data_IF_831949156886
#
_entry.id   IF_831949156886
#
_cell.length_a   1.000
_cell.length_b   1.000
_cell.length_c   1.000
_cell.angle_alpha   90.00
_cell.angle_beta   90.00
_cell.angle_gamma   90.00
#
_symmetry.space_group_name_H-M   'P 1'
#
loop_
_entity.id
_entity.type
_entity.pdbx_description
1 polymer ?
#
# COMPACT_ATOMS: atom_id res chain seq x y z
N UNK A 1 -1.85 5.11 12.89
CA UNK A 1 -1.59 3.69 13.62
C UNK A 1 -0.09 3.27 13.43
N UNK A 2 -0.02 2.36 13.86
CA UNK A 2 1.03 1.40 13.72
C UNK A 2 0.91 0.23 13.72
N UNK A 3 1.06 -0.72 12.83
CA UNK A 3 0.90 -2.30 12.89
C UNK A 3 2.41 -3.19 12.20
N UNK A 4 2.59 -4.28 12.71
CA UNK A 4 3.42 -5.10 12.36
C UNK A 4 2.99 -5.79 11.16
N UNK A 5 2.98 -6.07 10.26
CA UNK A 5 2.64 -7.24 9.40
C UNK A 5 4.02 -8.09 8.84
N UNK A 6 3.85 -9.75 9.06
CA UNK A 6 4.68 -10.59 8.79
C UNK A 6 4.18 -11.33 7.40
N UNK A 7 4.94 -11.21 5.99
CA UNK A 7 4.72 -11.51 4.98
C UNK A 7 5.60 -13.23 4.97
N UNK A 8 4.77 -14.55 4.84
CA UNK A 8 5.21 -15.35 4.16
C UNK A 8 5.88 -15.39 3.34
N UNK A 9 6.50 -16.53 2.62
CA UNK A 9 7.39 -16.86 1.22
C UNK A 9 6.29 -16.70 0.39
N UNK A 10 6.44 -15.76 -0.66
CA UNK A 10 5.47 -15.29 -1.87
C UNK A 10 4.21 -14.29 -1.69
N UNK A 11 4.40 -13.74 -0.49
CA UNK A 11 3.14 -13.27 0.15
C UNK A 11 3.71 -11.51 -0.21
N UNK A 12 2.75 -10.79 -0.29
CA UNK A 12 2.66 -9.42 -0.56
C UNK A 12 1.61 -8.41 0.36
N UNK A 13 2.51 -7.22 0.49
CA UNK A 13 1.92 -6.57 1.74
C UNK A 13 0.14 -5.92 1.38
N UNK A 14 -0.09 -5.81 -0.38
CA UNK A 14 -1.01 -4.66 -0.78
C UNK A 14 -0.63 -4.95 -2.49
N UNK A 15 -1.67 -4.48 -2.66
CA UNK A 15 -1.42 -3.95 -4.13
C UNK A 15 -1.21 -3.02 -4.35
N UNK A 16 -0.20 -2.49 -5.41
CA UNK A 16 0.89 -1.57 -5.54
C UNK A 16 -0.03 -0.45 -5.44
N UNK A 17 0.20 0.31 -4.49
CA UNK A 17 -1.32 2.09 -4.24
C UNK A 17 -0.32 3.22 -4.18
N UNK A 18 -0.86 4.13 -3.91
CA UNK A 18 -0.27 5.42 -3.15
C UNK A 18 -1.62 6.14 -2.76
N UNK A 19 -1.35 7.28 -1.54
CA UNK A 19 -2.00 7.99 -1.35
C UNK A 19 -2.47 9.20 -1.40
N UNK A 20 -3.49 10.05 -1.73
CA UNK A 20 -3.35 11.33 -1.71
C UNK A 20 -3.30 12.33 -0.46
N UNK A 21 -3.51 11.65 0.88
CA UNK A 21 -3.52 12.76 2.05
C UNK A 21 -2.51 12.11 3.47
N UNK A 22 -2.61 10.66 3.36
CA UNK A 22 -1.59 9.86 4.26
C UNK A 22 -0.50 9.65 3.66
N UNK A 23 0.66 10.40 4.74
CA UNK A 23 1.86 9.69 4.52
C UNK A 23 1.95 8.47 5.24
N UNK A 24 3.22 7.42 4.76
CA UNK A 24 2.89 6.40 4.83
C UNK A 24 4.60 6.42 5.00
N UNK A 25 5.22 5.21 6.07
CA UNK A 25 6.15 4.84 6.06
C UNK A 25 6.41 3.50 7.10
N UNK A 26 7.70 2.81 6.53
CA UNK A 26 7.59 1.25 6.63
C UNK A 26 9.34 1.40 7.59
N UNK A 27 9.36 0.59 8.29
CA UNK A 27 10.40 0.06 9.33
C UNK A 27 10.47 -1.73 8.89
N UNK A 28 12.04 -1.63 8.34
CA UNK A 28 12.25 -3.20 8.23
C UNK A 28 12.45 -3.94 9.77
N UNK A 29 11.47 -5.10 10.05
CA UNK A 29 12.19 -5.51 11.71
C UNK A 29 12.97 -7.03 11.74
N UNK A 30 12.24 -8.29 10.46
CA UNK A 30 13.01 -9.10 10.25
C UNK A 30 12.87 -9.46 8.70
N UNK A 31 14.25 -10.39 8.26
CA UNK A 31 13.99 -10.83 6.99
C UNK A 31 14.46 -9.77 6.04
N UNK A 32 13.85 -10.03 4.68
CA UNK A 32 14.20 -8.81 3.38
C UNK A 32 12.86 -9.08 2.88
N UNK A 33 12.75 -7.59 2.20
CA UNK A 33 11.29 -7.78 1.49
C UNK A 33 11.88 -6.66 0.31
N UNK A 34 11.36 -7.20 -0.86
CA UNK A 34 11.58 -6.13 -1.84
C UNK A 34 10.18 -5.24 -2.12
N UNK A 35 10.41 -4.25 -1.87
CA UNK A 35 9.68 -2.86 -2.53
C UNK A 35 9.57 -2.67 -3.93
N UNK A 36 8.60 -2.70 -4.36
CA UNK A 36 8.54 -2.40 -5.43
C UNK A 36 7.94 -0.60 -5.80
N UNK A 37 8.62 -0.11 -6.26
CA UNK A 37 8.11 1.20 -6.80
C UNK A 37 8.40 1.82 -8.14
N UNK A 38 7.48 2.63 -8.69
CA UNK A 38 7.68 3.30 -10.00
C UNK A 38 9.42 3.72 -11.05
N UNK A 39 10.14 3.51 -9.43
CA UNK A 39 11.20 3.45 -10.13
C UNK A 39 11.97 2.39 -9.78
N UNK A 40 11.45 1.22 -9.72
CA UNK A 40 11.73 -0.69 -10.13
C UNK A 40 11.93 -1.03 -8.42
N UNK A 41 12.64 -1.77 -8.41
CA UNK A 41 12.95 -2.89 -7.26
C UNK A 41 14.03 -2.66 -6.43
N UNK A 42 13.51 -2.59 -5.18
CA UNK A 42 14.89 -2.35 -3.93
C UNK A 42 14.38 -3.54 -2.82
N UNK A 43 15.60 -4.20 -2.70
CA UNK A 43 15.85 -4.84 -1.23
C UNK A 43 15.76 -4.37 -0.06
N UNK A 44 14.73 -4.11 0.78
CA UNK A 44 14.93 -3.71 2.21
C UNK A 44 15.38 -4.87 3.43
N UNK A 45 15.85 -4.32 4.32
CA UNK A 45 16.57 -5.31 5.10
C UNK A 45 16.54 -4.39 6.31
N UNK A 46 16.77 -5.29 7.36
CA UNK A 46 15.78 -5.11 9.18
C UNK A 46 16.64 -3.80 9.28
N UNK A 47 16.22 -3.11 9.74
CA UNK A 47 16.35 -1.50 9.81
C UNK A 47 16.38 -0.20 9.37
N UNK A 48 16.26 -0.65 7.70
CA UNK A 48 15.79 -0.02 6.92
C UNK A 48 14.53 1.07 7.14
N UNK A 49 14.25 2.49 6.88
CA UNK A 49 13.11 3.04 6.92
C UNK A 49 12.99 3.43 5.31
N UNK A 50 11.59 3.20 4.91
CA UNK A 50 11.10 4.11 3.86
C UNK A 50 9.86 4.71 3.64
N UNK A 51 10.11 5.98 3.54
CA UNK A 51 8.97 6.66 3.30
C UNK A 51 8.03 7.28 2.15
N UNK A 52 6.73 7.48 2.13
CA UNK A 52 5.31 7.38 1.13
C UNK A 52 4.97 8.69 1.23
N UNK A 53 5.18 9.89 0.44
CA UNK A 53 4.39 10.79 0.71
C UNK A 53 3.75 11.37 0.10
N UNK A 54 2.63 11.43 0.77
CA UNK A 54 1.07 11.58 0.59
C UNK A 54 0.77 12.80 -1.14
N UNK A 55 0.13 12.27 -1.94
CA UNK A 55 0.04 13.38 -2.90
C UNK A 55 1.13 12.98 -3.90
N UNK A 56 2.27 11.86 -3.70
CA UNK A 56 3.18 11.42 -4.48
C UNK A 56 2.25 10.06 -5.52
N UNK A 57 1.88 10.28 -6.79
CA UNK A 57 1.19 9.27 -7.35
C UNK A 57 1.88 7.78 -7.80
N UNK A 58 3.26 8.04 -6.91
CA UNK A 58 4.32 6.50 -6.94
C UNK A 58 3.97 5.10 -6.22
N UNK A 59 2.82 4.59 -6.54
CA UNK A 59 2.62 3.22 -6.13
C UNK A 59 3.38 2.13 -5.53
N UNK A 60 3.23 1.93 -4.16
CA UNK A 60 4.23 1.21 -3.58
C UNK A 60 3.53 -0.41 -2.84
N UNK A 61 4.55 -1.19 -3.12
CA UNK A 61 4.00 -2.49 -2.09
C UNK A 61 5.20 -2.98 -1.57
N UNK A 62 5.49 -4.42 -1.04
CA UNK A 62 6.39 -4.93 -0.50
C UNK A 62 5.99 -6.62 -0.91
N UNK A 63 7.44 -7.05 -1.05
CA UNK A 63 7.14 -8.70 -1.69
C UNK A 63 8.28 -9.49 -1.36
N UNK A 64 7.03 -10.20 -0.26
CA UNK A 64 8.42 -11.89 0.07
C UNK A 64 8.99 -12.52 -0.96
N UNK A 65 9.88 -12.01 -1.64
CA UNK A 65 10.73 -13.24 -2.47
C UNK A 65 11.61 -14.06 -1.77
N UNK A 66 11.86 -14.15 -0.71
CA UNK A 66 12.41 -15.16 -0.09
C UNK A 66 11.99 -16.07 0.63
N UNK A 67 12.70 -17.15 1.50
CA UNK A 67 12.44 -18.71 1.10
C UNK A 67 12.07 -18.58 2.71
N UNK A 68 11.77 -17.41 3.89
CA UNK A 68 11.43 -17.49 4.64
C UNK A 68 10.53 -16.15 5.52
N UNK A 69 9.71 -16.35 6.45
CA UNK A 69 9.11 -15.07 7.22
C UNK A 69 9.70 -13.93 6.94
N UNK A 70 9.29 -12.78 6.98
CA UNK A 70 9.89 -11.44 6.94
C UNK A 70 9.03 -10.72 7.56
N UNK A 71 8.88 -9.43 8.15
CA UNK A 71 8.39 -8.50 9.21
C UNK A 71 8.72 -7.01 9.06
N UNK A 72 7.85 -6.28 8.96
CA UNK A 72 7.82 -4.98 9.07
C UNK A 72 6.79 -3.86 9.68
N UNK A 73 7.48 -3.04 10.34
CA UNK A 73 6.24 -1.82 10.62
C UNK A 73 6.06 -1.02 9.78
N UNK A 74 4.60 -0.67 9.55
CA UNK A 74 3.99 0.37 9.28
C UNK A 74 3.21 1.37 9.65
N UNK A 75 3.33 2.45 9.59
CA UNK A 75 2.81 3.74 9.99
C UNK A 75 1.72 4.48 9.31
N UNK A 76 1.07 4.66 9.45
CA UNK A 76 -0.41 5.55 8.62
C UNK A 76 -1.18 6.89 9.21
N UNK A 77 -1.20 7.74 8.97
CA UNK A 77 -1.71 8.60 9.65
C UNK A 77 -2.89 8.64 9.94
N UNK A 78 -3.81 8.20 8.85
CA UNK A 78 -5.14 8.01 8.70
C UNK A 78 -5.75 8.84 8.55
N UNK A 79 -5.44 10.06 7.61
CA UNK A 79 -5.79 10.97 7.15
C UNK A 79 -7.31 11.06 7.12
N UNK A 80 -8.14 11.41 7.72
CA UNK A 80 -9.18 11.73 6.95
C UNK A 80 -9.81 12.45 5.49
N UNK A 81 -11.07 11.49 5.01
CA UNK A 81 -11.13 11.99 3.43
C UNK A 81 -10.05 11.59 2.58
N UNK A 82 -8.94 10.66 2.89
CA UNK A 82 -8.02 9.96 1.85
C UNK A 82 -8.68 9.67 0.76
N UNK A 83 -7.59 9.78 -0.49
CA UNK A 83 -8.50 8.81 -1.10
C UNK A 83 -6.89 8.99 -2.13
N UNK A 84 -6.98 7.45 -3.43
CA UNK A 84 -5.65 7.14 -3.94
C UNK A 84 -5.91 6.13 -5.15
N UNK A 85 -5.05 5.55 -5.06
CA UNK A 85 -5.18 4.65 -6.56
C UNK A 85 -4.05 3.32 -6.49
N UNK A 86 -4.60 2.75 -7.48
CA UNK A 86 -3.82 1.23 -7.44
C UNK A 86 -3.05 1.75 -8.62
N UNK A 87 -1.87 1.09 -8.67
CA UNK A 87 -1.35 1.68 -9.79
C UNK A 87 -1.33 0.68 -10.88
N UNK A 88 -1.52 -1.12 -10.39
CA UNK A 88 -1.06 -2.16 -11.52
C UNK A 88 -2.49 -2.23 -11.80
N UNK A 89 -3.97 -2.06 -11.45
CA UNK A 89 -4.98 -2.58 -11.69
C UNK A 89 -6.00 -1.29 -11.95
N UNK A 90 -7.36 -1.04 -12.77
CA UNK A 90 -7.91 0.05 -13.21
C UNK A 90 -8.72 0.35 -12.07
N UNK A 91 -8.19 0.71 -11.13
CA UNK A 91 -9.17 0.93 -9.64
C UNK A 91 -8.27 2.37 -8.90
N UNK A 92 -9.60 3.25 -8.33
CA UNK A 92 -9.20 3.95 -7.45
C UNK A 92 -9.96 4.11 -5.92
N UNK A 93 -9.58 4.37 -5.16
CA UNK A 93 -10.12 4.47 -3.51
C UNK A 93 -10.79 5.89 -3.85
N UNK A 94 -11.80 6.55 -4.03
CA UNK A 94 -12.49 7.93 -3.53
C UNK A 94 -13.63 7.95 -2.50
N UNK A 95 -13.38 9.25 -2.14
CA UNK A 95 -14.79 9.97 -1.19
C UNK A 95 -15.50 10.43 -1.79
N UNK A 96 -16.71 9.34 -1.64
CA UNK A 96 -18.29 9.98 -2.64
C UNK A 96 -19.04 10.18 -0.96
N UNK A 97 -19.81 11.37 -0.78
CA UNK A 97 -21.16 11.07 0.05
C UNK A 97 -20.57 11.06 1.65
N UNK A 98 -19.01 10.93 1.87
CA UNK A 98 -18.97 10.52 3.32
C UNK A 98 -17.96 9.11 3.18
N UNK A 99 -18.52 8.35 2.05
CA UNK A 99 -17.90 7.29 2.26
C UNK A 99 -16.79 6.70 1.19
N UNK A 100 -16.49 5.93 1.68
CA UNK A 100 -15.30 5.24 0.68
C UNK A 100 -16.05 4.37 -0.42
N UNK A 101 -15.67 4.65 -1.71
CA UNK A 101 -15.86 3.62 -2.95
C UNK A 101 -14.94 3.52 -3.28
N UNK A 102 -15.02 2.40 -4.44
CA UNK A 102 -14.44 1.68 -5.56
C UNK A 102 -14.36 2.46 -6.87
N UNK A 103 -13.41 3.02 -7.97
CA UNK A 103 -14.05 3.30 -9.11
C UNK A 103 -12.87 3.10 -10.04
N UNK A 104 -13.41 2.43 -11.65
CA UNK A 104 -12.11 2.73 -12.56
C UNK A 104 -11.43 4.35 -12.33
N UNK A 105 -10.29 4.05 -13.26
CA UNK A 105 -9.71 5.47 -13.76
C UNK A 105 -9.95 6.10 -14.26
N UNK A 106 -11.11 5.46 -15.17
CA UNK A 106 -12.16 6.94 -15.70
C UNK A 106 -13.32 7.26 -14.74
N UNK A 107 -13.29 7.08 -13.54
CA UNK A 107 -14.63 7.50 -12.21
C UNK A 107 -15.17 6.80 -12.30
N UNK A 108 -15.86 5.74 -13.33
CA UNK A 108 -17.08 4.98 -13.52
C UNK A 108 -17.06 3.91 -12.09
N UNK A 109 -17.73 3.96 -11.26
CA UNK A 109 -18.05 3.43 -9.66
C UNK A 109 -17.79 1.88 -10.44
N UNK A 110 -17.08 0.87 -9.76
CA UNK A 110 -17.32 -0.74 -9.55
C UNK A 110 -18.35 -1.20 -9.16
N UNK A 111 -18.81 -2.32 -9.64
CA UNK A 111 -20.68 -2.54 -8.62
C UNK A 111 -20.29 -3.35 -7.39
N UNK A 112 -20.30 -3.01 -6.55
CA UNK A 112 -20.60 -4.08 -5.22
C UNK A 112 -21.56 -4.42 -5.34
N UNK A 113 -21.02 -5.84 -5.19
CA UNK A 113 -22.33 -7.01 -4.96
C UNK A 113 -22.72 -6.64 -3.57
N UNK A 114 -23.83 -6.25 -2.99
CA UNK A 114 -24.10 -6.13 -1.77
C UNK A 114 -24.52 -7.43 -1.13
N UNK A 115 -23.49 -7.77 -0.57
CA UNK A 115 -23.11 -8.97 0.02
C UNK A 115 -23.00 -8.32 1.46
N UNK A 116 -23.75 -7.79 2.47
CA UNK A 116 -23.53 -7.20 3.48
C UNK A 116 -22.85 -8.10 4.91
#
# INVERSE_FOLDING_TARGET
>A
GINMITLAPGAMSSQRHWHTKQDEFVYMVEGELVLVTDDGEQVLKPGMVVGFAAGVANGHNLVNQSGSDASFLVFSDKTPGDEGGYSDIDMLFVRKDGREIYVHKDGTPYKTNDNG
#
